data_IF_662788750479
#
_entry.id   IF_662788750479
#
_cell.length_a   1.000
_cell.length_b   1.000
_cell.length_c   1.000
_cell.angle_alpha   90.00
_cell.angle_beta   90.00
_cell.angle_gamma   90.00
#
_symmetry.space_group_name_H-M   'P 1'
#
loop_
_entity.id
_entity.type
_entity.pdbx_description
1 polymer ?
#
# COMPACT_ATOMS: atom_id res chain seq x y z
N UNK A 1 15.97 3.41 -5.44
CA UNK A 1 15.07 4.59 -6.54
C UNK A 1 15.03 5.87 -5.70
N UNK A 2 15.36 7.25 -6.67
CA UNK A 2 15.71 8.08 -5.96
C UNK A 2 14.01 9.21 -5.89
N UNK A 3 14.15 10.17 -4.79
CA UNK A 3 12.99 11.18 -4.32
C UNK A 3 11.88 11.20 -5.60
N UNK A 4 12.55 11.51 -6.76
CA UNK A 4 11.73 11.73 -7.69
C UNK A 4 10.90 10.57 -8.68
N UNK A 5 11.67 9.45 -8.67
CA UNK A 5 11.13 8.43 -8.78
C UNK A 5 9.55 7.88 -8.25
N UNK A 6 10.22 7.90 -6.80
CA UNK A 6 9.12 7.73 -5.67
C UNK A 6 8.19 8.38 -5.84
N UNK A 7 8.16 9.55 -5.68
CA UNK A 7 6.82 10.58 -6.33
C UNK A 7 6.50 10.34 -7.71
N UNK A 8 6.91 9.81 -8.98
CA UNK A 8 6.24 10.27 -10.56
C UNK A 8 5.54 8.69 -10.19
N UNK A 9 6.40 7.68 -9.41
CA UNK A 9 5.57 6.45 -9.26
C UNK A 9 4.59 6.77 -8.10
N UNK A 10 4.45 7.18 -7.15
CA UNK A 10 3.16 7.17 -6.17
C UNK A 10 2.04 8.24 -6.42
N UNK A 11 2.49 9.03 -7.54
CA UNK A 11 1.40 10.31 -8.28
C UNK A 11 0.79 9.31 -9.39
N UNK A 12 1.75 8.14 -10.10
CA UNK A 12 1.15 7.13 -11.01
C UNK A 12 -0.25 6.19 -10.27
N UNK A 13 0.33 5.48 -9.48
CA UNK A 13 -0.41 4.52 -8.30
C UNK A 13 -1.62 5.72 -8.13
N UNK A 14 -1.61 6.93 -7.86
CA UNK A 14 -3.01 7.60 -7.45
C UNK A 14 -3.90 8.20 -8.53
N UNK A 15 -3.33 8.57 -9.60
CA UNK A 15 -4.01 9.02 -10.72
C UNK A 15 -4.49 7.22 -11.49
N UNK A 16 -4.14 6.80 -11.46
CA UNK A 16 -4.68 5.01 -11.76
C UNK A 16 -5.35 4.69 -10.89
N UNK A 17 -5.61 4.64 -9.64
CA UNK A 17 -6.76 4.65 -8.38
C UNK A 17 -7.55 5.70 -8.49
N UNK A 18 -7.70 6.67 -8.74
CA UNK A 18 -8.36 7.79 -9.25
C UNK A 18 -9.74 7.92 -10.35
N UNK A 19 -8.34 7.23 -11.47
CA UNK A 19 -9.70 7.06 -13.13
C UNK A 19 -10.42 5.80 -12.73
N UNK A 20 -10.01 4.86 -11.88
CA UNK A 20 -10.71 3.56 -11.74
C UNK A 20 -12.32 3.90 -10.87
N UNK A 21 -11.93 5.18 -10.12
CA UNK A 21 -13.22 5.49 -9.10
C UNK A 21 -13.74 6.53 -10.31
N UNK A 22 -13.55 7.29 -10.67
CA UNK A 22 -14.07 8.01 -11.66
C UNK A 22 -14.81 6.92 -13.11
N UNK A 23 -14.17 6.35 -13.29
CA UNK A 23 -14.58 5.77 -14.89
C UNK A 23 -15.89 5.03 -14.43
N UNK A 24 -16.81 4.67 -13.31
CA UNK A 24 -17.38 4.15 -12.84
C UNK A 24 -18.31 2.87 -13.76
N UNK A 25 -17.14 2.37 -13.88
CA UNK A 25 -18.04 0.93 -14.77
C UNK A 25 -18.13 0.02 -13.89
N UNK A 26 -19.05 -0.86 -13.99
CA UNK A 26 -19.58 -1.48 -13.20
C UNK A 26 -18.87 -2.53 -12.97
N UNK A 27 -18.19 -3.50 -13.99
CA UNK A 27 -17.50 -4.62 -13.53
C UNK A 27 -15.81 -3.92 -12.68
N UNK A 28 -14.95 -2.68 -12.94
CA UNK A 28 -14.43 -2.44 -11.90
C UNK A 28 -15.06 -2.09 -10.61
N UNK A 29 -15.96 -1.92 -10.47
CA UNK A 29 -16.72 -1.48 -9.20
C UNK A 29 -17.01 -2.24 -7.96
N UNK A 30 -17.59 -3.63 -9.07
CA UNK A 30 -17.59 -5.28 -8.52
C UNK A 30 -16.36 -5.87 -8.13
N UNK A 31 -15.17 -5.67 -8.86
CA UNK A 31 -13.83 -6.38 -8.92
C UNK A 31 -13.45 -5.36 -7.45
N UNK A 32 -13.34 -4.00 -7.48
CA UNK A 32 -13.00 -3.39 -6.21
C UNK A 32 -13.56 -3.98 -4.83
N UNK A 33 -15.23 -4.26 -4.88
CA UNK A 33 -16.05 -4.79 -3.73
C UNK A 33 -15.64 -6.33 -3.33
N UNK A 34 -15.21 -7.50 -4.45
CA UNK A 34 -14.58 -8.38 -4.36
C UNK A 34 -13.36 -8.30 -3.69
N UNK A 35 -12.54 -7.52 -3.79
CA UNK A 35 -11.22 -7.46 -3.21
C UNK A 35 -10.52 -7.53 -1.81
N UNK A 36 -11.57 -7.26 -0.43
CA UNK A 36 -11.43 -7.81 -0.02
C UNK A 36 -11.15 -9.24 1.16
N UNK A 37 -12.14 -9.58 0.46
CA UNK A 37 -12.15 -11.42 0.55
C UNK A 37 -11.62 -12.67 -0.68
N UNK A 38 -10.72 -11.54 -1.60
CA UNK A 38 -10.07 -12.77 -2.76
C UNK A 38 -8.76 -13.47 -1.99
N UNK A 39 -9.16 -14.48 -2.20
CA UNK A 39 -8.40 -15.72 -1.74
C UNK A 39 -6.96 -15.99 -2.44
N UNK A 40 -7.46 -15.23 -4.64
CA UNK A 40 -6.44 -15.56 -4.85
C UNK A 40 -5.00 -14.24 -4.85
N UNK A 41 -6.00 -13.29 -4.62
CA UNK A 41 -5.49 -11.91 -4.82
C UNK A 41 -4.39 -12.13 -3.30
N UNK A 42 -5.06 -12.53 -2.26
CA UNK A 42 -4.37 -12.98 -0.97
C UNK A 42 -3.33 -13.21 -0.91
N UNK A 43 -3.41 -15.05 -1.51
CA UNK A 43 -2.01 -15.35 -1.70
C UNK A 43 -1.00 -14.43 -2.50
N UNK A 44 -1.31 -13.93 -3.78
CA UNK A 44 -0.31 -13.09 -4.67
C UNK A 44 0.09 -12.14 -3.71
N UNK A 45 -0.53 -11.24 -3.15
CA UNK A 45 -0.15 -9.57 -1.69
C UNK A 45 0.97 -10.25 -1.07
N UNK A 46 0.62 -11.71 -0.17
CA UNK A 46 1.14 -12.15 1.09
C UNK A 46 2.27 -12.93 0.62
N UNK A 47 2.54 -13.37 -1.05
CA UNK A 47 3.63 -13.52 -1.44
C UNK A 47 4.55 -12.62 -1.99
N UNK A 48 3.90 -11.60 -2.55
CA UNK A 48 4.74 -10.49 -2.82
C UNK A 48 6.04 -9.96 -1.54
N UNK A 49 5.01 -9.76 -0.22
CA UNK A 49 5.02 -9.19 0.88
C UNK A 49 6.07 -10.10 1.27
N UNK A 50 5.96 -11.30 1.70
CA UNK A 50 7.37 -12.45 1.79
C UNK A 50 8.51 -12.24 1.02
N UNK A 51 7.87 -12.25 -0.20
CA UNK A 51 9.69 -12.16 -1.29
C UNK A 51 10.19 -10.58 -1.05
N UNK A 52 9.40 -9.62 -0.97
CA UNK A 52 9.99 -8.42 -0.69
C UNK A 52 10.30 -8.06 1.05
N UNK A 53 9.90 -8.95 1.86
CA UNK A 53 10.55 -8.70 2.92
C UNK A 53 11.51 -9.37 3.37
N UNK A 54 11.76 -10.61 2.26
CA UNK A 54 13.12 -11.66 2.69
C UNK A 54 13.92 -11.04 1.95
N UNK A 55 14.24 -10.42 0.75
CA UNK A 55 14.72 -9.85 0.23
C UNK A 55 15.32 -8.78 0.17
N UNK A 56 14.15 -7.29 0.43
CA UNK A 56 14.60 -5.97 1.08
C UNK A 56 15.63 -6.09 2.58
N UNK A 57 14.39 -7.12 3.61
CA UNK A 57 14.94 -6.46 4.84
C UNK A 57 15.58 -7.87 4.98
N UNK A 58 15.42 -9.17 4.78
CA UNK A 58 16.23 -9.99 5.65
C UNK A 58 17.29 -10.31 5.15
N UNK A 59 17.84 -10.06 4.00
CA UNK A 59 19.04 -10.09 3.20
C UNK A 59 20.02 -9.15 3.73
N UNK A 60 19.56 -8.05 3.71
CA UNK A 60 20.25 -6.83 3.98
C UNK A 60 19.89 -6.27 5.61
N UNK A 61 19.89 -6.97 6.49
CA UNK A 61 20.27 -6.68 7.74
C UNK A 61 21.40 -6.35 8.17
N UNK A 62 21.86 -5.62 9.12
CA UNK A 62 23.56 -5.49 9.70
C UNK A 62 23.68 -6.34 11.00
N UNK A 63 24.83 -6.33 11.92
CA UNK A 63 25.25 -7.37 12.41
C UNK A 63 25.10 -6.20 13.80
N UNK A 64 24.16 -5.31 13.54
CA UNK A 64 23.66 -4.31 14.76
C UNK A 64 22.24 -4.78 15.23
N UNK A 65 21.67 -5.20 13.87
CA UNK A 65 20.49 -5.31 13.57
C UNK A 65 19.51 -6.76 13.46
N UNK A 66 20.19 -7.58 14.48
CA UNK A 66 20.27 -9.28 14.74
C UNK A 66 20.38 -9.45 13.21
N UNK A 67 21.73 -9.39 12.53
CA UNK A 67 22.20 -9.94 11.02
C UNK A 67 22.90 -11.63 11.14
N UNK A 68 22.87 -11.74 12.50
CA UNK A 68 23.35 -13.08 12.65
C UNK A 68 22.23 -14.06 12.95
N UNK A 69 20.76 -13.61 13.28
CA UNK A 69 19.67 -14.05 13.25
C UNK A 69 18.41 -14.24 11.87
N UNK A 70 19.48 -14.01 11.17
CA UNK A 70 18.47 -13.18 9.21
C UNK A 70 18.08 -14.68 9.03
N UNK A 71 18.36 -16.04 8.83
CA UNK A 71 17.70 -17.28 8.94
C UNK A 71 16.64 -17.42 9.40
N UNK A 72 16.77 -17.19 10.98
CA UNK A 72 15.80 -17.20 11.95
C UNK A 72 14.74 -16.49 11.94
N UNK A 73 14.94 -15.45 12.05
CA UNK A 73 13.73 -14.12 11.30
C UNK A 73 13.15 -14.52 9.81
N UNK A 74 13.92 -15.06 8.93
CA UNK A 74 13.14 -15.42 7.60
C UNK A 74 12.21 -16.76 7.91
N UNK A 75 12.90 -17.33 8.34
CA UNK A 75 11.70 -18.94 8.96
C UNK A 75 10.85 -18.28 9.44
N UNK A 76 10.86 -17.32 10.49
CA UNK A 76 9.66 -17.44 11.05
C UNK A 76 8.41 -16.47 10.61
N UNK A 77 9.42 -15.59 9.29
CA UNK A 77 8.16 -15.09 8.51
C UNK A 77 7.49 -15.83 7.84
N UNK A 78 8.43 -16.50 7.04
CA UNK A 78 7.82 -18.04 6.04
C UNK A 78 6.57 -18.44 6.41
N UNK A 79 7.00 -19.07 8.33
CA UNK A 79 5.91 -20.02 8.92
C UNK A 79 4.81 -19.28 9.07
N UNK A 80 4.86 -17.36 9.68
CA UNK A 80 3.48 -16.64 9.80
C UNK A 80 3.28 -16.26 8.28
N UNK A 81 3.96 -16.79 7.35
CA UNK A 81 3.05 -16.05 6.17
C UNK A 81 2.28 -17.68 5.73
N UNK A 82 2.82 -18.43 5.58
CA UNK A 82 2.07 -20.28 5.62
C UNK A 82 1.32 -20.47 6.32
N UNK A 83 1.39 -20.11 8.26
CA UNK A 83 0.05 -19.93 9.17
C UNK A 83 -0.97 -18.79 9.08
N UNK A 84 -0.71 -17.75 8.05
CA UNK A 84 -1.36 -16.97 8.01
C UNK A 84 -2.94 -17.21 6.81
N UNK A 85 -2.27 -18.03 5.71
CA UNK A 85 -2.93 -18.69 4.89
C UNK A 85 -3.95 -19.78 5.25
N UNK A 86 -3.35 -20.27 6.22
CA UNK A 86 -4.06 -21.67 6.69
C UNK A 86 -5.25 -21.15 7.69
N UNK A 87 -4.64 -20.44 8.59
CA UNK A 87 -6.03 -20.20 9.84
C UNK A 87 -6.07 -18.73 9.62
N UNK A 88 -6.17 -17.97 8.68
CA UNK A 88 -6.82 -16.56 8.97
C UNK A 88 -7.38 -16.07 7.14
N UNK A 89 -8.16 -17.20 6.94
CA UNK A 89 -8.48 -16.49 5.58
C UNK A 89 -8.89 -15.58 4.86
N UNK A 90 -9.84 -14.63 6.22
CA UNK A 90 -10.82 -13.43 5.92
C UNK A 90 -9.80 -12.81 6.51
N UNK A 91 -10.25 -11.64 4.90
CA UNK A 91 -9.43 -10.51 4.71
C UNK A 91 -7.91 -10.43 4.68
N UNK A 92 -7.37 -11.57 4.18
CA UNK A 92 -6.24 -11.53 3.73
C UNK A 92 -5.52 -11.02 2.93
N UNK A 93 -6.66 -10.68 2.26
CA UNK A 93 -5.81 -9.67 1.18
C UNK A 93 -5.43 -8.05 1.51
N UNK A 94 -6.71 -7.89 2.71
CA UNK A 94 -6.42 -6.30 2.83
C UNK A 94 -4.97 -6.42 3.86
N UNK A 95 -4.88 -7.16 4.72
CA UNK A 95 -3.69 -7.37 5.88
C UNK A 95 -2.49 -7.41 4.73
N UNK A 96 -2.48 -8.26 3.84
CA UNK A 96 -1.32 -8.17 2.83
C UNK A 96 -1.13 -7.30 1.83
N UNK A 97 -2.02 -6.42 1.80
CA UNK A 97 -1.56 -5.17 1.12
C UNK A 97 -1.29 -3.95 2.32
N UNK A 98 -1.62 -3.79 3.20
CA UNK A 98 -1.48 -3.33 3.83
C UNK A 98 0.11 -3.74 4.14
N UNK A 99 0.56 -4.73 4.91
CA UNK A 99 2.05 -4.85 4.47
C UNK A 99 3.07 -4.53 3.24
N UNK A 100 2.65 -4.44 2.17
CA UNK A 100 2.87 -4.19 1.56
C UNK A 100 3.33 -2.10 1.13
N UNK A 101 1.41 -1.62 1.10
CA UNK A 101 1.91 -0.50 1.91
C UNK A 101 2.99 0.14 2.86
N UNK A 102 3.20 -1.00 3.79
CA UNK A 102 3.99 -0.31 4.73
C UNK A 102 5.60 -0.60 4.22
N UNK A 103 5.91 -1.60 3.68
CA UNK A 103 7.30 -1.51 2.82
C UNK A 103 7.39 -0.46 1.87
N UNK A 104 6.48 -0.43 1.44
CA UNK A 104 6.42 0.88 0.12
C UNK A 104 7.06 2.49 1.20
N UNK A 105 6.11 2.14 2.15
CA UNK A 105 6.35 3.91 2.98
C UNK A 105 7.46 3.70 3.19
N UNK A 106 7.83 2.84 4.18
CA UNK A 106 9.57 3.14 4.29
C UNK A 106 10.24 3.62 3.22
N UNK A 107 10.47 2.27 2.21
CA UNK A 107 11.30 3.27 0.85
C UNK A 107 11.02 4.54 0.65
N UNK A 108 10.11 4.70 0.75
CA UNK A 108 9.20 6.73 0.15
C UNK A 108 9.89 7.34 1.68
N UNK A 109 10.00 7.45 2.38
CA UNK A 109 10.66 8.11 3.43
C UNK A 109 12.20 7.76 3.56
N UNK A 110 12.45 6.62 3.46
CA UNK A 110 13.85 6.70 3.40
C UNK A 110 14.66 7.50 2.29
N UNK A 111 14.32 7.36 1.03
CA UNK A 111 14.22 8.15 -0.28
C UNK A 111 14.62 9.81 0.00
N UNK A 112 13.33 10.29 1.13
CA UNK A 112 12.99 11.23 1.54
C UNK A 112 13.73 11.52 2.80
N UNK A 113 14.28 11.14 3.14
CA UNK A 113 15.73 11.64 4.43
C UNK A 113 16.38 12.61 3.77
N UNK A 114 16.85 13.63 4.64
CA UNK A 114 18.02 14.47 4.77
C UNK A 114 18.09 15.48 2.90
N UNK A 115 16.71 15.33 2.38
CA UNK A 115 16.97 16.07 1.20
C UNK A 115 16.36 17.32 1.34
N UNK A 116 16.79 18.42 0.86
CA UNK A 116 16.96 20.07 1.03
C UNK A 116 14.64 19.95 0.51
N UNK A 117 14.57 20.10 -0.50
CA UNK A 117 13.29 20.54 -1.25
C UNK A 117 12.26 20.44 -0.14
N UNK A 118 11.49 21.57 0.28
CA UNK A 118 10.16 21.64 1.00
C UNK A 118 9.18 21.26 0.86
N UNK A 119 8.94 20.85 -1.06
CA UNK A 119 7.59 20.42 -1.89
C UNK A 119 7.68 19.04 -1.34
N UNK A 120 8.71 18.21 -0.30
CA UNK A 120 8.92 16.79 -0.38
C UNK A 120 7.72 16.41 0.63
N UNK A 121 7.62 17.66 1.48
CA UNK A 121 6.56 17.37 2.63
C UNK A 121 4.70 17.25 1.91
N UNK A 122 4.69 17.17 0.82
CA UNK A 122 3.84 16.72 0.58
C UNK A 122 3.40 15.10 0.48
N UNK A 123 4.34 14.75 -0.29
CA UNK A 123 5.06 13.63 -0.05
C UNK A 123 4.86 12.92 1.17
N UNK A 124 5.67 13.16 1.72
CA UNK A 124 5.80 12.32 3.16
C UNK A 124 4.43 12.49 3.68
N UNK A 125 3.84 13.86 3.98
CA UNK A 125 2.66 13.84 4.95
C UNK A 125 1.35 12.50 3.95
N UNK A 126 1.17 12.43 2.78
CA UNK A 126 0.63 11.61 2.03
C UNK A 126 0.81 10.26 2.23
N UNK A 127 2.46 10.21 2.30
CA UNK A 127 2.78 8.53 3.10
C UNK A 127 2.56 8.18 4.67
N UNK A 128 2.33 9.34 5.44
CA UNK A 128 2.16 9.00 6.84
C UNK A 128 0.71 9.15 6.91
N UNK A 129 -0.18 9.37 6.26
CA UNK A 129 -1.76 8.94 5.98
C UNK A 129 -2.01 7.60 5.32
N UNK A 130 -0.81 6.99 4.96
CA UNK A 130 -1.08 5.79 4.31
C UNK A 130 -0.35 4.47 5.09
N UNK A 131 0.42 5.54 6.01
CA UNK A 131 1.17 4.45 7.21
C UNK A 131 -0.17 4.01 7.98
N UNK A 132 -0.84 5.25 8.45
CA UNK A 132 -2.19 5.45 9.51
C UNK A 132 -3.50 4.09 8.85
N UNK A 133 -3.61 4.59 7.63
CA UNK A 133 -5.00 3.67 6.91
C UNK A 133 -4.11 2.30 6.87
N UNK A 134 -3.11 2.03 6.93
CA UNK A 134 -2.41 0.53 6.68
C UNK A 134 -2.39 -0.15 8.48
N UNK A 135 -2.30 0.67 9.46
CA UNK A 135 -2.00 0.13 10.35
C UNK A 135 -3.47 -0.11 10.86
N UNK A 136 -4.38 0.73 10.69
CA UNK A 136 -5.77 0.52 11.20
C UNK A 136 -6.85 -0.45 10.67
N UNK A 137 -6.53 -0.20 9.44
CA UNK A 137 -6.87 -1.74 8.45
C UNK A 137 -6.41 -2.79 8.29
N UNK A 138 -4.93 -3.01 8.64
CA UNK A 138 -4.45 -4.36 9.53
C UNK A 138 -4.97 -4.39 10.34
N UNK A 139 -5.27 -3.58 12.01
CA UNK A 139 -6.04 -4.09 12.84
C UNK A 139 -7.60 -4.21 12.70
N UNK A 140 -8.09 -4.02 11.78
CA UNK A 140 -9.64 -4.01 11.39
C UNK A 140 -9.77 -3.49 9.82
N UNK A 141 -9.69 -5.22 9.60
CA UNK A 141 -9.92 -5.36 7.89
C UNK A 141 -11.08 -5.29 7.04
N UNK A 142 -11.93 -5.72 7.98
CA UNK A 142 -13.37 -5.64 7.59
C UNK A 142 -14.09 -4.19 7.43
N UNK A 143 -13.31 -3.06 7.81
CA UNK A 143 -13.71 -1.79 7.53
C UNK A 143 -13.45 -1.32 6.04
N UNK A 144 -12.27 -2.01 5.53
CA UNK A 144 -12.23 -1.39 3.89
C UNK A 144 -13.76 -2.07 3.38
N UNK A 145 -14.16 -3.44 3.83
CA UNK A 145 -15.58 -3.46 3.09
C UNK A 145 -16.35 -2.68 3.48
N UNK A 146 -16.39 -2.48 4.25
CA UNK A 146 -18.13 -1.50 4.71
C UNK A 146 -17.30 -0.22 4.12
N UNK A 147 -16.60 0.44 4.05
CA UNK A 147 -15.98 1.13 3.15
C UNK A 147 -16.35 1.48 1.81
N UNK A 148 -16.01 0.51 1.02
CA UNK A 148 -16.42 0.13 0.04
C UNK A 148 -17.86 0.06 -0.33
N UNK A 149 -19.19 -0.61 0.53
CA UNK A 149 -20.25 -0.50 0.56
C UNK A 149 -20.76 0.87 0.81
N UNK A 150 -20.51 1.39 1.19
CA UNK A 150 -20.55 2.80 1.58
C UNK A 150 -20.41 4.01 0.12
N UNK A 151 -19.25 3.26 0.11
CA UNK A 151 -18.53 4.53 -1.30
C UNK A 151 -19.23 4.42 -2.21
N UNK A 152 -19.62 2.54 -2.94
CA UNK A 152 -20.59 2.67 -4.26
C UNK A 152 -22.03 2.69 -4.26
N UNK A 153 -22.71 2.56 -2.89
CA UNK A 153 -23.68 2.71 -2.70
C UNK A 153 -24.46 4.17 -3.30
N UNK A 154 -23.63 5.43 -3.77
CA UNK A 154 -23.66 6.48 -4.36
C UNK A 154 -22.94 6.75 -5.64
N UNK A 155 -23.54 6.79 -6.80
CA UNK A 155 -22.11 7.17 -7.88
C UNK A 155 -21.76 8.65 -8.01
N UNK A 156 -22.37 9.39 -6.69
CA UNK A 156 -21.59 10.12 -6.33
C UNK A 156 -20.74 10.65 -5.60
N UNK A 157 -20.42 9.50 -4.22
CA UNK A 157 -19.59 9.13 -3.77
C UNK A 157 -18.25 8.90 -4.46
N UNK A 158 -18.74 7.79 -5.02
CA UNK A 158 -17.49 6.91 -5.93
C UNK A 158 -16.46 7.95 -6.62
N UNK A 159 -17.56 9.13 -7.45
CA UNK A 159 -16.94 10.19 -8.27
C UNK A 159 -15.68 11.06 -7.01
N UNK A 160 -16.71 11.60 -6.63
CA UNK A 160 -16.06 12.53 -5.50
C UNK A 160 -14.68 11.87 -5.17
N UNK A 161 -14.68 11.19 -4.32
CA UNK A 161 -13.62 10.03 -3.99
C UNK A 161 -12.56 9.83 -5.30
N UNK A 162 -13.25 9.45 -5.72
CA UNK A 162 -12.00 9.24 -7.39
C UNK A 162 -11.11 10.68 -7.79
N UNK A 163 -12.27 11.56 -7.64
CA UNK A 163 -11.52 12.79 -7.94
C UNK A 163 -10.61 13.61 -6.86
N UNK A 164 -11.20 13.01 -5.86
CA UNK A 164 -9.90 13.58 -4.59
C UNK A 164 -8.66 12.78 -4.67
N UNK A 165 -8.81 11.85 -4.79
CA UNK A 165 -7.34 10.71 -5.29
C UNK A 165 -6.98 11.16 -6.72
N UNK A 166 -7.31 11.33 -7.35
CA UNK A 166 -6.88 11.99 -9.01
C UNK A 166 -6.11 13.21 -8.53
N UNK A 167 -6.69 14.24 -7.94
CA UNK A 167 -6.76 15.41 -7.79
C UNK A 167 -5.31 15.37 -7.09
N UNK A 168 -5.17 14.72 -5.47
CA UNK A 168 -3.98 14.55 -5.41
C UNK A 168 -2.69 14.00 -6.38
N UNK A 169 -3.00 12.75 -6.88
CA UNK A 169 -2.30 12.77 -7.73
C UNK A 169 -1.32 13.75 -8.54
N UNK A 170 -2.41 14.66 -9.37
CA UNK A 170 -2.12 15.41 -10.48
C UNK A 170 -0.88 16.57 -9.28
N UNK A 171 -1.34 16.65 -8.39
CA UNK A 171 -0.47 17.69 -7.67
C UNK A 171 0.67 17.19 -6.96
N UNK A 172 0.47 16.15 -7.33
CA UNK A 172 2.01 15.53 -6.54
C UNK A 172 2.83 15.05 -7.60
N UNK A 173 2.05 14.98 -9.33
CA UNK A 173 3.32 14.89 -10.51
C UNK A 173 3.48 16.32 -10.47
N UNK A 174 2.42 17.06 -10.29
CA UNK A 174 3.26 18.82 -10.68
C UNK A 174 4.59 19.02 -9.92
N UNK A 175 4.54 18.72 -8.29
CA UNK A 175 5.28 18.66 -7.14
C UNK A 175 6.68 17.71 -7.65
N UNK A 176 6.38 16.95 -8.40
CA UNK A 176 7.66 16.33 -8.61
C UNK A 176 8.53 16.41 -9.85
N UNK A 177 8.10 17.81 -10.59
CA UNK A 177 9.04 18.26 -11.64
C UNK A 177 9.50 19.33 -10.96
N UNK A 178 9.43 19.83 -9.59
CA UNK A 178 10.20 21.10 -8.66
C UNK A 178 11.29 20.18 -7.74
N UNK A 179 12.04 19.28 -7.83
CA UNK A 179 12.69 18.27 -7.33
C UNK A 179 13.70 18.51 -7.64
#
# INVERSE_FOLDING_TARGET
MNLFEYSLLSSALLLSLGTVFLLRQPVLNEMVQKFPRSQKLSILLLALGLGWFLHRHVQNLSNADFGEYKVLIGGLASAVAVLSYLFVKDFLAVRALCILALFYSREVLDSAFLQEPSTRLFLVSLIYVVILLSLYLGAWPFRLRDFFGWLFDKPTRASGFGGLVFGCGLILLALSFSY
#
